data_IF_543864851501
#
_entry.id   IF_543864851501
#
_cell.length_a   1.000
_cell.length_b   1.000
_cell.length_c   1.000
_cell.angle_alpha   90.00
_cell.angle_beta   90.00
_cell.angle_gamma   90.00
#
_symmetry.space_group_name_H-M   'P 1'
#
loop_
_entity.id
_entity.type
_entity.pdbx_description
1 polymer ?
#
# COMPACT_ATOMS: atom_id res chain seq x y z
N UNK A 1 -7.65 -3.81 5.95
CA UNK A 1 -7.56 -3.57 7.43
C UNK A 1 -7.42 -5.05 8.27
N UNK A 2 -8.02 -5.99 8.35
CA UNK A 2 -7.68 -7.11 8.65
C UNK A 2 -5.77 -7.51 8.29
N UNK A 3 -5.72 -6.99 7.24
CA UNK A 3 -4.22 -7.62 6.62
C UNK A 3 -3.32 -7.06 7.50
N UNK A 4 -3.19 -5.37 8.08
CA UNK A 4 -2.62 -4.56 8.87
C UNK A 4 -2.78 -5.06 10.24
N UNK A 5 -3.61 -5.61 10.77
CA UNK A 5 -3.53 -6.22 12.02
C UNK A 5 -3.19 -7.94 12.03
N UNK A 6 -2.94 -8.92 10.48
CA UNK A 6 -2.16 -9.92 10.41
C UNK A 6 -0.90 -9.69 9.99
N UNK A 7 -0.51 -8.46 9.81
CA UNK A 7 1.27 -8.02 9.31
C UNK A 7 1.79 -7.53 10.83
N UNK A 8 1.27 -6.69 11.70
CA UNK A 8 1.23 -6.52 13.19
C UNK A 8 1.52 -8.06 13.90
N UNK A 9 0.82 -9.23 13.67
CA UNK A 9 0.67 -10.71 14.23
C UNK A 9 2.38 -11.07 14.08
N UNK A 10 2.31 -11.14 12.69
CA UNK A 10 3.26 -11.61 12.17
C UNK A 10 4.81 -11.28 12.38
N UNK A 11 4.83 -9.83 12.54
CA UNK A 11 5.82 -8.80 12.89
C UNK A 11 6.45 -9.46 14.33
N UNK A 12 5.53 -9.21 15.22
CA UNK A 12 5.32 -9.41 16.63
C UNK A 12 6.14 -10.79 17.03
N UNK A 13 5.96 -11.62 16.23
CA UNK A 13 6.08 -13.14 16.31
C UNK A 13 7.20 -13.19 15.69
N UNK A 14 7.79 -12.48 14.41
CA UNK A 14 9.51 -12.73 14.02
C UNK A 14 10.18 -11.89 14.68
N UNK A 15 9.61 -10.90 15.65
CA UNK A 15 10.88 -9.78 15.80
C UNK A 15 10.43 -9.52 17.62
N UNK A 16 10.69 -10.55 18.35
CA UNK A 16 10.40 -10.72 19.93
C UNK A 16 10.72 -9.47 20.50
N UNK A 17 12.13 -8.82 20.02
CA UNK A 17 12.41 -7.37 20.39
C UNK A 17 11.65 -5.94 20.27
N UNK A 18 10.79 -6.10 19.35
CA UNK A 18 9.73 -5.40 19.09
C UNK A 18 8.91 -4.94 20.05
N UNK A 19 8.98 -3.32 19.90
CA UNK A 19 8.43 -2.83 20.83
C UNK A 19 7.43 -1.83 20.90
N UNK A 20 7.37 -0.80 19.47
CA UNK A 20 6.46 -0.52 18.92
C UNK A 20 6.05 0.21 17.21
N UNK A 21 5.07 0.20 17.44
CA UNK A 21 4.79 0.42 15.55
C UNK A 21 3.61 1.97 15.71
N UNK A 22 4.64 2.55 14.70
CA UNK A 22 4.15 3.93 14.22
C UNK A 22 3.48 3.69 13.03
N UNK A 23 2.06 4.00 12.60
CA UNK A 23 1.24 3.22 11.87
C UNK A 23 0.60 5.25 11.49
N UNK A 24 1.24 5.41 10.21
CA UNK A 24 0.41 6.36 9.29
C UNK A 24 -0.66 5.77 8.38
N UNK A 25 -2.00 6.33 8.69
CA UNK A 25 -3.43 5.79 8.42
C UNK A 25 -4.09 6.97 7.45
N UNK A 26 -3.98 6.32 5.90
CA UNK A 26 -4.46 7.17 4.99
C UNK A 26 -6.02 6.72 4.38
N UNK A 27 -6.77 7.43 4.08
CA UNK A 27 -8.02 6.90 3.69
C UNK A 27 -9.30 7.93 3.54
N UNK A 28 -9.97 7.87 2.34
CA UNK A 28 -10.95 8.95 2.21
C UNK A 28 -12.01 9.17 2.94
N UNK A 29 -12.33 7.83 3.37
CA UNK A 29 -13.47 7.08 4.45
C UNK A 29 -13.21 7.43 5.72
N UNK A 30 -13.60 8.66 6.74
CA UNK A 30 -13.84 8.87 8.02
C UNK A 30 -13.93 7.46 8.77
N UNK A 31 -14.32 7.00 8.39
CA UNK A 31 -15.10 6.12 9.22
C UNK A 31 -14.55 4.27 8.96
N UNK A 32 -13.70 4.11 7.63
CA UNK A 32 -12.91 3.17 7.93
C UNK A 32 -11.35 3.38 8.45
N UNK A 33 -11.16 4.69 8.82
CA UNK A 33 -10.15 5.14 9.82
C UNK A 33 -10.57 5.38 11.08
N UNK A 34 -12.02 5.39 11.65
CA UNK A 34 -12.29 4.98 13.12
C UNK A 34 -12.81 3.95 13.52
N UNK A 35 -12.94 3.35 12.22
CA UNK A 35 -13.09 1.34 12.53
C UNK A 35 -11.52 0.93 12.79
N UNK A 36 -10.85 1.52 11.93
CA UNK A 36 -9.23 1.19 12.31
C UNK A 36 -8.80 1.09 13.40
N UNK A 37 -9.06 2.51 14.36
CA UNK A 37 -8.65 2.32 15.40
C UNK A 37 -9.13 1.85 16.36
N UNK A 38 -10.78 1.79 16.28
CA UNK A 38 -11.27 0.58 17.41
C UNK A 38 -11.22 -1.14 17.17
N UNK A 39 -11.13 -1.38 15.84
CA UNK A 39 -10.35 -2.53 15.77
C UNK A 39 -8.97 -2.70 16.74
N UNK A 40 -8.01 -2.10 16.36
CA UNK A 40 -7.20 -1.80 17.16
C UNK A 40 -6.93 -1.87 18.54
N UNK A 41 -7.46 -1.47 19.08
CA UNK A 41 -7.83 -1.24 20.79
C UNK A 41 -8.14 -2.61 20.99
N UNK A 42 -9.59 -2.75 20.06
CA UNK A 42 -9.84 -4.14 21.08
C UNK A 42 -8.99 -5.40 20.98
N UNK A 43 -8.13 -5.49 19.38
CA UNK A 43 -7.20 -6.57 18.93
C UNK A 43 -6.41 -6.15 20.37
N UNK A 44 -5.54 -5.08 21.08
CA UNK A 44 -4.63 -4.63 22.22
C UNK A 44 -5.42 -5.01 23.29
N UNK A 45 -6.78 -4.76 23.90
CA UNK A 45 -7.09 -5.23 24.92
C UNK A 45 -7.49 -6.77 24.94
N UNK A 46 -7.35 -7.22 23.49
CA UNK A 46 -7.32 -8.74 24.16
C UNK A 46 -6.02 -9.63 24.49
N UNK A 47 -5.26 -8.97 24.49
CA UNK A 47 -4.24 -9.22 24.56
C UNK A 47 -3.11 -9.81 23.90
N UNK A 48 -3.71 -10.03 22.45
CA UNK A 48 -2.48 -10.49 21.19
C UNK A 48 -1.99 -10.10 20.72
N UNK A 49 -1.71 -8.77 21.15
CA UNK A 49 -0.58 -7.65 20.28
C UNK A 49 0.18 -6.75 21.75
N UNK A 50 1.39 -7.81 21.67
CA UNK A 50 2.21 -7.48 23.33
C UNK A 50 3.19 -5.67 22.46
N UNK A 51 3.04 -5.24 21.37
CA UNK A 51 3.88 -4.19 20.61
C UNK A 51 2.75 -2.90 21.15
N UNK A 52 3.37 -1.64 21.56
CA UNK A 52 2.85 -0.47 21.32
C UNK A 52 2.43 -0.02 20.36
N UNK A 53 1.18 0.24 19.67
CA UNK A 53 0.87 0.63 18.31
C UNK A 53 0.04 2.39 18.71
N UNK A 54 0.50 2.93 17.73
CA UNK A 54 0.86 4.35 17.19
C UNK A 54 -0.39 4.68 16.00
N UNK A 55 -1.23 5.04 16.09
CA UNK A 55 -2.20 5.19 14.83
C UNK A 55 -2.11 6.85 14.57
N UNK A 56 -1.24 7.15 13.20
CA UNK A 56 -1.96 8.60 13.51
C UNK A 56 -2.50 8.66 12.03
N UNK A 57 -4.02 8.69 11.69
CA UNK A 57 -5.49 9.03 11.24
C UNK A 57 -4.85 10.21 10.35
N UNK A 58 -4.79 10.16 8.96
CA UNK A 58 -5.17 11.16 7.97
C UNK A 58 -6.64 10.83 6.97
N UNK A 59 -7.25 11.57 7.42
CA UNK A 59 -8.28 11.90 5.85
C UNK A 59 -8.08 12.58 4.58
N UNK A 60 -7.75 11.40 3.97
CA UNK A 60 -6.95 12.27 2.73
C UNK A 60 -7.92 11.48 1.59
N UNK A 61 -8.09 12.71 0.74
CA UNK A 61 -8.65 12.17 -0.37
C UNK A 61 -7.70 13.04 -1.76
N UNK A 62 -7.43 12.05 -2.35
CA UNK A 62 -6.14 12.62 -3.83
C UNK A 62 -6.78 12.38 -4.97
N UNK A 63 -7.04 13.32 -5.45
CA UNK A 63 -7.59 13.36 -6.90
C UNK A 63 -6.78 13.51 -8.18
N UNK A 64 -5.32 14.11 -7.66
CA UNK A 64 -5.01 15.24 -8.62
C UNK A 64 -3.39 14.06 -8.41
N UNK A 65 -2.43 14.51 -9.66
CA UNK A 65 -0.68 14.43 -8.84
C UNK A 65 -0.22 15.41 -7.90
N UNK A 66 -0.94 16.26 -8.02
CA UNK A 66 -0.40 17.61 -7.06
C UNK A 66 -0.50 17.64 -5.51
N UNK A 67 -1.90 16.72 -5.10
CA UNK A 67 -2.07 16.48 -4.07
C UNK A 67 -1.21 15.08 -3.58
N UNK A 68 -1.04 14.14 -4.17
CA UNK A 68 -0.14 13.31 -4.55
C UNK A 68 1.45 13.42 -4.13
N UNK A 69 1.67 14.81 -4.63
CA UNK A 69 2.95 15.37 -4.56
C UNK A 69 3.01 15.66 -3.17
N UNK A 70 2.02 16.54 -3.03
CA UNK A 70 1.91 17.25 -1.69
C UNK A 70 2.14 16.79 -0.52
N UNK A 71 1.02 14.92 -0.67
CA UNK A 71 1.15 14.22 0.52
C UNK A 71 2.25 13.24 0.81
N UNK A 72 3.32 13.37 -0.12
CA UNK A 72 4.32 12.39 0.08
C UNK A 72 5.64 13.97 0.32
N UNK A 73 5.18 14.57 0.20
CA UNK A 73 5.95 16.00 0.99
C UNK A 73 5.53 16.42 1.91
N UNK A 74 5.01 16.32 2.64
CA UNK A 74 4.34 16.54 3.94
C UNK A 74 4.64 14.78 4.70
N UNK A 75 5.34 14.11 4.13
CA UNK A 75 6.04 12.55 4.93
C UNK A 75 7.41 12.94 4.99
N UNK A 76 8.07 13.10 6.37
CA UNK A 76 9.50 13.18 6.35
C UNK A 76 10.44 12.08 6.85
N UNK A 77 9.50 10.96 6.66
CA UNK A 77 9.76 9.52 7.42
C UNK A 77 10.29 8.78 6.50
N UNK A 78 10.90 7.88 6.46
CA UNK A 78 11.11 6.64 5.92
C UNK A 78 10.10 5.60 6.49
N UNK A 79 9.56 4.22 5.88
CA UNK A 79 8.98 3.47 5.82
C UNK A 79 9.42 1.84 5.86
N UNK A 80 9.62 1.57 6.93
CA UNK A 80 10.09 -0.21 6.81
C UNK A 80 8.61 -0.86 5.89
N UNK A 81 7.57 -0.66 5.96
CA UNK A 81 6.14 -1.33 5.06
C UNK A 81 5.90 -0.09 4.69
N UNK A 82 4.71 -0.45 3.30
CA UNK A 82 4.08 0.67 2.86
C UNK A 82 3.24 -0.38 2.26
N UNK A 83 1.97 0.03 2.42
CA UNK A 83 0.89 -0.85 1.95
C UNK A 83 -0.35 -0.36 1.69
N UNK A 84 -0.65 -0.78 0.59
CA UNK A 84 -1.95 -0.31 -0.33
C UNK A 84 -3.03 -1.59 -0.83
N UNK A 85 -4.26 -1.29 -0.32
CA UNK A 85 -5.19 -2.94 -0.06
C UNK A 85 -6.58 -1.94 -0.80
N UNK A 86 -6.35 -2.57 -2.08
CA UNK A 86 -7.58 -2.23 -2.82
C UNK A 86 -8.08 -0.67 -2.83
N UNK A 87 -7.42 0.26 -2.65
CA UNK A 87 -7.05 1.78 -2.95
C UNK A 87 -6.89 2.51 -4.16
N UNK A 88 -5.95 1.59 -4.87
CA UNK A 88 -5.01 1.96 -6.06
C UNK A 88 -6.21 2.35 -7.32
N UNK A 89 -7.43 1.44 -7.66
CA UNK A 89 -8.10 0.89 -8.33
C UNK A 89 -8.88 2.07 -8.40
N UNK A 90 -9.21 2.72 -7.40
CA UNK A 90 -10.07 3.96 -7.65
C UNK A 90 -9.26 5.26 -8.29
N UNK A 91 -8.03 5.48 -8.40
CA UNK A 91 -7.07 6.34 -8.79
C UNK A 91 -7.22 6.30 -10.51
N UNK A 92 -7.18 4.37 -11.11
CA UNK A 92 -7.22 4.20 -12.21
C UNK A 92 -8.69 4.71 -13.15
N UNK A 93 -9.85 4.30 -12.03
CA UNK A 93 -11.24 5.11 -12.84
C UNK A 93 -11.35 6.52 -12.51
N UNK A 94 -10.31 7.37 -11.89
CA UNK A 94 -10.42 8.42 -11.92
C UNK A 94 -10.14 9.10 -13.02
N UNK A 95 -9.93 9.73 -13.95
CA UNK A 95 -9.65 10.34 -15.38
C UNK A 95 -8.23 11.40 -15.23
N UNK A 96 -7.90 11.91 -14.08
CA UNK A 96 -7.24 13.02 -13.46
C UNK A 96 -5.52 12.75 -13.51
N UNK A 97 -5.54 11.37 -13.47
CA UNK A 97 -4.41 10.70 -13.85
C UNK A 97 -4.08 10.49 -15.62
N UNK A 98 -4.63 11.27 -16.13
CA UNK A 98 -4.79 10.70 -17.92
C UNK A 98 -3.99 10.41 -18.42
N UNK A 99 -2.92 10.32 -18.76
CA UNK A 99 -1.65 9.82 -19.68
C UNK A 99 -0.59 9.14 -18.80
N UNK A 100 -0.56 8.87 -17.77
CA UNK A 100 0.09 7.95 -16.88
C UNK A 100 -0.36 6.56 -16.64
N UNK A 101 0.41 5.37 -16.63
CA UNK A 101 -0.07 4.38 -15.61
C UNK A 101 -0.47 4.47 -14.11
N UNK A 102 -1.46 4.40 -13.47
CA UNK A 102 -1.78 5.35 -11.98
C UNK A 102 -0.35 4.52 -11.09
N UNK A 103 -0.27 2.75 -11.22
CA UNK A 103 0.69 2.25 -10.74
C UNK A 103 2.29 2.50 -10.78
N UNK A 104 2.68 2.81 -12.07
CA UNK A 104 3.95 3.33 -12.13
C UNK A 104 4.22 4.70 -11.23
N UNK A 105 2.93 5.22 -11.52
CA UNK A 105 3.16 7.25 -10.45
C UNK A 105 3.55 6.79 -9.28
N UNK A 106 2.15 6.22 -8.78
CA UNK A 106 2.16 5.82 -7.15
C UNK A 106 3.94 5.73 -6.85
N UNK A 107 4.34 4.49 -7.68
CA UNK A 107 5.52 4.05 -7.45
C UNK A 107 6.39 4.67 -7.38
N UNK A 108 6.08 5.54 -8.18
CA UNK A 108 7.46 6.69 -8.37
C UNK A 108 7.17 7.47 -7.08
N UNK A 109 6.34 7.76 -6.28
CA UNK A 109 6.07 8.76 -4.93
C UNK A 109 6.42 8.14 -3.95
N UNK A 110 6.03 6.44 -3.87
CA UNK A 110 6.42 6.18 -2.51
C UNK A 110 7.13 5.23 -2.28
N UNK A 111 8.32 4.60 -3.39
CA UNK A 111 9.04 3.96 -3.20
C UNK A 111 10.14 4.33 -2.71
N UNK A 112 10.48 5.76 -3.02
CA UNK A 112 11.53 6.39 -2.36
C UNK A 112 11.40 6.61 -0.67
N UNK A 113 10.23 6.50 -0.42
CA UNK A 113 9.55 6.68 0.91
C UNK A 113 10.14 5.62 1.80
N UNK A 114 10.13 4.12 1.23
CA UNK A 114 10.95 2.95 1.68
C UNK A 114 12.34 3.40 2.47
N UNK A 115 12.42 2.67 3.62
CA UNK A 115 13.84 2.71 4.34
C UNK A 115 14.31 1.34 3.76
N UNK A 116 15.64 1.15 3.86
CA UNK A 116 16.19 -0.05 3.24
C UNK A 116 15.99 -1.13 3.82
N UNK A 117 15.71 -1.98 3.07
CA UNK A 117 14.94 -3.35 3.18
C UNK A 117 13.74 -3.02 3.27
N UNK A 118 13.03 -1.87 3.13
CA UNK A 118 11.96 -1.75 3.27
C UNK A 118 10.70 -2.22 2.41
N UNK A 119 9.74 -2.45 2.71
CA UNK A 119 8.90 -3.08 1.75
C UNK A 119 7.45 -2.57 1.17
N UNK A 120 6.92 -2.46 0.06
CA UNK A 120 5.90 -1.86 -0.73
C UNK A 120 4.92 -3.33 -1.34
N UNK A 121 3.94 -3.84 -0.06
CA UNK A 121 2.95 -3.98 -0.37
C UNK A 121 1.91 -3.77 -1.33
N UNK A 122 1.37 -4.34 -2.65
CA UNK A 122 0.65 -3.57 -3.03
C UNK A 122 -0.74 -4.81 -3.73
N UNK A 123 -1.91 -4.59 -3.26
CA UNK A 123 -2.73 -5.27 -3.65
C UNK A 123 -3.73 -4.74 -3.91
N UNK A 124 -4.56 -4.99 -4.99
CA UNK A 124 -5.63 -4.83 -5.91
C UNK A 124 -6.69 -5.25 -6.18
N UNK A 125 -7.71 -4.98 -6.52
CA UNK A 125 -8.82 -5.62 -7.05
C UNK A 125 -8.80 -6.38 -8.52
N UNK A 126 -9.45 -7.73 -9.11
CA UNK A 126 -8.98 -9.09 -9.95
C UNK A 126 -9.82 -8.54 -11.15
N UNK A 127 -10.62 -7.89 -10.97
CA UNK A 127 -11.50 -7.46 -12.13
C UNK A 127 -11.48 -6.62 -13.37
N UNK A 128 -11.73 -6.92 -14.61
CA UNK A 128 -11.25 -6.13 -15.52
C UNK A 128 -11.81 -4.35 -15.37
N UNK A 129 -10.95 -3.96 -15.86
CA UNK A 129 -11.23 -2.21 -16.19
C UNK A 129 -12.15 -1.92 -16.97
N UNK A 130 -13.10 -0.57 -16.61
CA UNK A 130 -14.27 -0.09 -17.59
C UNK A 130 -13.66 -0.58 -18.85
N UNK A 131 -14.33 -0.50 -19.59
CA UNK A 131 -14.06 -0.32 -21.52
C UNK A 131 -12.90 -1.22 -21.99
N UNK A 132 -12.43 -2.21 -21.29
CA UNK A 132 -10.87 -2.58 -21.79
C UNK A 132 -11.28 -3.96 -21.27
N UNK A 133 -9.90 -4.69 -22.03
CA UNK A 133 -9.57 -5.85 -22.20
C UNK A 133 -8.94 -6.45 -20.88
N UNK A 134 -8.16 -5.50 -20.66
CA UNK A 134 -7.13 -6.02 -19.88
C UNK A 134 -7.54 -5.70 -17.89
N UNK A 135 -7.10 -6.82 -17.48
CA UNK A 135 -7.43 -6.79 -15.90
C UNK A 135 -6.40 -5.96 -15.21
N UNK A 136 -6.98 -5.24 -13.94
CA UNK A 136 -6.10 -4.50 -12.72
C UNK A 136 -4.71 -5.08 -12.91
N UNK A 137 -5.14 -6.35 -11.99
CA UNK A 137 -3.26 -6.96 -12.05
C UNK A 137 -2.14 -6.78 -13.28
N UNK A 138 -2.97 -6.75 -14.43
CA UNK A 138 -2.05 -6.70 -15.65
C UNK A 138 -1.57 -5.54 -15.47
N UNK A 139 -2.42 -4.13 -15.13
CA UNK A 139 -2.23 -3.28 -15.24
C UNK A 139 -1.13 -2.64 -14.34
N UNK A 140 -1.43 -3.67 -13.18
CA UNK A 140 -0.67 -2.76 -11.89
C UNK A 140 1.01 -3.70 -12.18
N UNK A 141 0.78 -4.73 -12.79
CA UNK A 141 2.45 -5.24 -12.77
C UNK A 141 3.01 -4.96 -14.20
N UNK A 142 2.41 -4.17 -14.52
CA UNK A 142 2.98 -3.32 -16.06
C UNK A 142 3.70 -2.03 -15.24
N UNK A 143 3.03 -1.46 -14.69
CA UNK A 143 2.90 -0.14 -14.08
C UNK A 143 4.17 -0.11 -13.13
N UNK A 144 4.01 -1.06 -12.17
CA UNK A 144 5.16 -1.12 -11.12
C UNK A 144 6.84 -1.67 -12.01
N UNK A 145 6.98 -2.37 -12.65
CA UNK A 145 7.38 -3.32 -13.26
C UNK A 145 8.38 -2.12 -14.08
N UNK A 146 7.25 -0.89 -15.08
CA UNK A 146 7.99 0.07 -15.89
C UNK A 146 8.70 0.95 -14.63
N UNK A 147 8.54 1.16 -13.97
CA UNK A 147 8.89 2.25 -12.97
C UNK A 147 10.52 1.33 -12.40
N UNK A 148 10.08 -0.22 -11.47
CA UNK A 148 11.33 -0.81 -11.20
C UNK A 148 12.50 -0.71 -12.09
N UNK A 149 12.36 -1.09 -13.24
CA UNK A 149 13.23 -1.18 -14.45
C UNK A 149 13.57 0.25 -14.94
N UNK A 150 13.38 1.12 -14.90
CA UNK A 150 13.77 2.71 -15.02
C UNK A 150 14.60 2.60 -13.37
N UNK A 151 14.55 2.42 -12.81
CA UNK A 151 15.27 2.63 -11.30
C UNK A 151 16.88 1.85 -11.03
N UNK A 152 17.89 1.30 -11.89
CA UNK A 152 18.63 0.56 -12.09
C UNK A 152 19.00 -0.29 -10.84
N UNK A 153 18.17 -0.93 -11.02
CA UNK A 153 18.73 -2.71 -9.45
C UNK A 153 18.18 -1.71 -8.16
N UNK A 154 17.48 -0.26 -7.85
CA UNK A 154 17.65 0.19 -6.71
C UNK A 154 16.22 -0.74 -5.62
N UNK A 155 15.29 -0.84 -6.41
CA UNK A 155 14.26 -1.66 -6.18
C UNK A 155 14.51 -3.51 -6.81
N UNK A 156 13.78 -4.24 -5.93
CA UNK A 156 12.86 -5.38 -6.69
C UNK A 156 11.90 -5.73 -6.69
N UNK A 157 11.07 -6.24 -7.78
CA UNK A 157 9.64 -6.59 -7.29
C UNK A 157 9.67 -8.40 -7.12
N UNK A 158 9.30 -8.75 -5.81
CA UNK A 158 8.49 -9.72 -5.29
C UNK A 158 7.56 -9.80 -5.65
N UNK A 159 6.99 -11.26 -6.38
CA UNK A 159 5.81 -11.48 -6.32
C UNK A 159 5.47 -12.96 -5.46
N UNK A 160 4.23 -13.01 -4.97
CA UNK A 160 3.92 -14.12 -4.01
C UNK A 160 3.33 -15.15 -4.96
N UNK A 161 4.09 -16.63 -4.66
CA UNK A 161 3.72 -17.41 -4.80
C UNK A 161 2.21 -17.94 -4.72
N UNK A 162 1.25 -18.02 -5.46
CA UNK A 162 1.44 -18.50 -6.93
C UNK A 162 1.19 -17.34 -7.86
N UNK A 163 1.41 -16.12 -7.43
CA UNK A 163 1.05 -15.14 -8.80
C UNK A 163 2.54 -15.02 -9.80
N UNK A 164 3.14 -16.12 -9.45
CA UNK A 164 4.40 -16.09 -10.34
C UNK A 164 3.98 -17.12 -11.68
N UNK A 165 2.82 -17.28 -11.62
CA UNK A 165 2.22 -18.46 -12.49
C UNK A 165 1.34 -17.51 -13.77
N UNK A 166 0.76 -16.28 -13.07
CA UNK A 166 0.12 -15.47 -13.72
C UNK A 166 0.10 -14.93 -15.40
N UNK A 167 1.34 -15.17 -15.46
CA UNK A 167 1.20 -15.13 -17.02
C UNK A 167 0.16 -15.80 -17.86
N UNK A 168 -0.09 -16.64 -17.51
CA UNK A 168 -1.35 -17.26 -17.90
C UNK A 168 -2.86 -17.12 -17.44
N UNK A 169 -3.45 -16.18 -17.93
CA UNK A 169 -4.78 -15.80 -17.81
C UNK A 169 -5.40 -16.87 -16.75
N UNK A 170 -6.07 -16.36 -15.84
CA UNK A 170 -6.89 -16.96 -14.67
C UNK A 170 -8.48 -16.79 -15.55
#
# INVERSE_FOLDING_TARGET
MLIIIGLIDVLQSKLPNLRRINIDAFDANPDAIRFLYHLTEAVVESGNIRVNININPQGLYVSSEQELSDLVNLTNVQYHFIVSFKALNEFVQHSTFTNKNVYSLISSYFLPLLSNEGVFILSDVTTKLNNSELFYPQVLNAGVNSFVGSCKNEFKTLYPYPCYFQEISC
#
